data_IF_566582680034
#
_entry.id   IF_566582680034
#
_cell.length_a   1.000
_cell.length_b   1.000
_cell.length_c   1.000
_cell.angle_alpha   90.00
_cell.angle_beta   90.00
_cell.angle_gamma   90.00
#
_symmetry.space_group_name_H-M   'P 1'
#
loop_
_entity.id
_entity.type
_entity.pdbx_description
1 polymer ?
#
# COMPACT_ATOMS: atom_id res chain seq x y z
N UNK A 1 1.12 29.64 0.18
CA UNK A 1 0.55 27.98 0.14
C UNK A 1 1.80 27.42 -0.05
N UNK A 2 2.51 26.22 0.51
CA UNK A 2 3.65 25.32 -0.12
C UNK A 2 2.66 24.31 -1.36
N UNK A 3 2.60 24.15 -2.43
CA UNK A 3 2.43 23.50 -3.26
C UNK A 3 2.98 22.49 -3.71
N UNK A 4 4.13 21.94 -3.12
CA UNK A 4 5.32 21.18 -2.90
C UNK A 4 4.35 20.07 -1.89
N UNK A 5 3.32 20.24 -0.84
CA UNK A 5 3.00 19.18 -0.31
C UNK A 5 1.63 18.36 -0.30
N UNK A 6 0.88 19.08 -1.14
CA UNK A 6 -0.05 18.32 -1.45
C UNK A 6 -0.13 17.71 -2.62
N UNK A 7 0.38 16.25 -3.17
CA UNK A 7 0.43 15.58 -3.93
C UNK A 7 -0.74 14.56 -4.37
N UNK A 8 -1.27 14.40 -5.13
CA UNK A 8 -2.72 13.43 -5.41
C UNK A 8 -1.94 12.72 -6.58
N UNK A 9 -2.38 11.36 -6.82
CA UNK A 9 -2.18 10.48 -7.76
C UNK A 9 -3.56 9.73 -7.86
N UNK A 10 -4.16 9.40 -9.51
CA UNK A 10 -4.90 8.79 -9.70
C UNK A 10 -4.68 7.45 -9.79
N UNK A 11 -5.14 6.39 -9.77
CA UNK A 11 -4.92 4.82 -9.80
C UNK A 11 -6.14 4.39 -10.45
N UNK A 12 -5.57 4.57 -12.10
CA UNK A 12 -6.94 4.15 -12.74
C UNK A 12 -6.93 2.29 -12.63
N UNK A 13 -8.52 1.79 -12.82
CA UNK A 13 -7.68 0.12 -12.82
C UNK A 13 -9.57 0.02 -13.68
N UNK A 14 -9.76 -1.69 -14.50
CA UNK A 14 -11.21 -1.67 -15.15
C UNK A 14 -12.44 -1.64 -14.06
N UNK A 15 -11.97 -1.34 -12.95
CA UNK A 15 -13.45 -1.38 -11.75
C UNK A 15 -14.07 -0.06 -11.53
N UNK A 16 -12.45 0.84 -11.77
CA UNK A 16 -13.03 2.44 -11.39
C UNK A 16 -11.42 3.05 -11.24
N UNK A 17 -11.64 4.13 -10.61
CA UNK A 17 -10.26 4.86 -10.51
C UNK A 17 -10.10 5.72 -9.03
N UNK A 18 -9.03 5.30 -8.29
CA UNK A 18 -8.99 6.26 -6.77
C UNK A 18 -7.91 7.31 -7.07
N UNK A 19 -8.74 8.04 -5.97
CA UNK A 19 -7.98 9.49 -5.92
C UNK A 19 -6.87 9.43 -4.52
N UNK A 20 -5.56 9.33 -4.57
CA UNK A 20 -4.81 9.36 -3.47
C UNK A 20 -4.10 10.64 -3.25
N UNK A 21 -4.23 10.94 -1.80
CA UNK A 21 -3.21 12.17 -1.11
C UNK A 21 -2.04 11.28 -1.02
N UNK A 22 -0.84 11.83 -0.85
CA UNK A 22 0.29 11.46 -0.91
C UNK A 22 1.22 12.58 0.12
N UNK A 23 1.30 12.05 1.23
CA UNK A 23 1.67 12.66 2.22
C UNK A 23 3.43 13.02 2.59
N UNK A 24 3.74 13.95 1.32
CA UNK A 24 5.16 14.75 1.37
C UNK A 24 5.79 15.13 2.53
N UNK A 25 5.16 15.73 3.02
CA UNK A 25 5.53 16.55 4.41
C UNK A 25 5.76 15.75 5.60
N UNK A 26 5.52 14.63 5.93
CA UNK A 26 4.87 13.56 6.93
C UNK A 26 5.98 12.69 6.80
N UNK A 27 5.91 11.99 5.21
CA UNK A 27 6.83 10.72 5.78
C UNK A 27 7.64 11.15 4.08
N UNK A 28 7.90 12.25 3.54
CA UNK A 28 9.03 12.25 2.89
C UNK A 28 9.37 11.33 1.73
N UNK A 29 10.59 10.69 2.36
CA UNK A 29 11.67 9.23 1.70
C UNK A 29 10.40 8.29 1.32
N UNK A 30 9.50 8.14 2.36
CA UNK A 30 7.99 7.02 1.39
C UNK A 30 7.79 7.18 0.60
N UNK A 31 7.02 8.67 0.73
CA UNK A 31 6.21 9.17 -0.43
C UNK A 31 7.37 9.42 -2.10
N UNK A 32 8.41 10.04 -1.48
CA UNK A 32 9.32 10.24 -2.53
C UNK A 32 9.73 8.73 -3.07
N UNK A 33 9.86 8.03 -2.87
CA UNK A 33 9.97 6.30 -3.60
C UNK A 33 8.87 5.97 -4.00
N UNK A 34 7.80 6.54 -4.07
CA UNK A 34 6.80 5.72 -4.49
C UNK A 34 6.48 6.35 -5.39
N UNK A 35 6.50 7.77 -5.21
CA UNK A 35 6.35 9.04 -6.43
C UNK A 35 7.25 8.83 -7.61
N UNK A 36 8.40 8.50 -7.45
CA UNK A 36 9.64 8.22 -8.39
C UNK A 36 9.05 6.83 -9.20
N UNK A 37 8.54 5.88 -8.74
CA UNK A 37 7.31 4.82 -9.58
C UNK A 37 6.60 5.41 -10.06
N UNK A 38 6.07 6.40 -9.96
CA UNK A 38 4.38 6.79 -10.42
C UNK A 38 5.41 7.53 -11.35
N UNK A 39 6.33 8.72 -11.08
CA UNK A 39 6.85 9.62 -12.37
C UNK A 39 7.70 8.54 -13.39
N UNK A 40 8.01 7.65 -13.25
CA UNK A 40 8.92 6.35 -14.34
C UNK A 40 7.93 5.57 -14.91
N UNK A 41 6.34 5.64 -14.45
CA UNK A 41 5.48 5.14 -15.32
C UNK A 41 5.43 3.27 -14.71
N UNK A 42 6.20 2.95 -13.44
CA UNK A 42 6.65 1.69 -13.40
C UNK A 42 5.66 0.73 -13.29
N UNK A 43 4.51 1.72 -12.61
CA UNK A 43 2.94 1.06 -11.58
C UNK A 43 2.01 0.59 -13.10
N UNK A 44 2.29 1.21 -14.62
CA UNK A 44 1.18 1.04 -15.89
C UNK A 44 1.74 -0.27 -16.37
N UNK A 45 0.80 -1.14 -15.99
CA UNK A 45 0.34 -2.32 -16.91
C UNK A 45 0.47 -3.40 -15.61
N UNK A 46 0.79 -2.99 -13.90
CA UNK A 46 0.91 -3.89 -13.24
C UNK A 46 -0.21 -4.25 -13.27
N UNK A 47 -0.56 -5.33 -11.63
CA UNK A 47 -2.15 -5.12 -11.28
C UNK A 47 -2.14 -5.10 -9.67
N UNK A 48 -2.90 -5.19 -9.17
CA UNK A 48 -3.73 -5.79 -8.01
C UNK A 48 -3.33 -7.33 -7.86
N UNK A 49 -2.54 -7.80 -6.90
CA UNK A 49 -2.15 -9.17 -7.20
C UNK A 49 -2.39 -9.82 -6.14
N UNK A 50 -2.86 -9.32 -4.89
CA UNK A 50 -2.86 -9.83 -3.32
C UNK A 50 -4.02 -9.30 -2.89
N UNK A 51 -4.79 -9.76 -2.06
CA UNK A 51 -5.89 -9.21 -1.40
C UNK A 51 -6.28 -10.29 -0.42
N UNK A 52 -5.74 -10.00 0.79
CA UNK A 52 -6.01 -10.28 2.33
C UNK A 52 -7.07 -10.15 2.83
N UNK A 53 -7.66 -10.90 3.39
CA UNK A 53 -9.23 -11.07 4.10
C UNK A 53 -9.29 -11.85 5.28
N UNK A 54 -9.60 -11.69 6.15
CA UNK A 54 -9.87 -12.58 7.22
C UNK A 54 -10.05 -14.47 7.17
N UNK A 55 -10.55 -14.48 6.40
CA UNK A 55 -10.77 -15.79 5.85
C UNK A 55 -9.57 -16.73 4.79
N UNK A 56 -8.72 -15.69 4.48
CA UNK A 56 -7.88 -16.40 3.48
C UNK A 56 -6.40 -16.07 3.94
N UNK A 57 -6.16 -15.76 5.30
CA UNK A 57 -4.39 -15.42 5.82
C UNK A 57 -3.83 -16.84 6.77
N UNK A 58 -2.63 -17.30 6.39
CA UNK A 58 -2.42 -18.53 6.79
C UNK A 58 -2.97 -18.59 8.84
N UNK A 59 -3.31 -19.72 8.97
CA UNK A 59 -3.72 -20.06 10.70
C UNK A 59 -2.59 -19.63 11.96
N UNK A 60 -1.79 -19.38 11.53
CA UNK A 60 -0.50 -18.76 11.93
C UNK A 60 0.00 -17.64 12.16
N UNK A 61 -0.55 -16.65 11.85
CA UNK A 61 -0.61 -15.16 11.91
C UNK A 61 -1.35 -14.82 13.06
N UNK A 62 -0.68 -13.90 13.84
CA UNK A 62 -1.33 -13.79 15.21
C UNK A 62 -2.39 -12.62 15.19
N UNK A 63 -2.01 -12.30 13.79
CA UNK A 63 -3.76 -10.96 13.58
C UNK A 63 -3.72 -10.87 12.33
N UNK A 64 -4.94 -10.89 12.06
CA UNK A 64 -5.42 -10.79 10.26
C UNK A 64 -5.67 -9.37 9.82
N UNK A 65 -5.71 -8.80 8.81
CA UNK A 65 -5.76 -7.52 8.41
C UNK A 65 -6.28 -7.44 6.50
N UNK A 66 -7.25 -6.83 6.53
CA UNK A 66 -7.79 -6.41 5.07
C UNK A 66 -7.12 -5.79 4.71
N UNK A 67 -6.54 -5.84 3.29
CA UNK A 67 -5.96 -4.94 2.22
C UNK A 67 -5.91 -5.53 0.85
N UNK A 68 -5.80 -4.52 0.12
CA UNK A 68 -5.68 -4.62 -1.22
C UNK A 68 -3.54 -4.44 -1.42
N UNK A 69 -3.42 -5.37 -2.73
CA UNK A 69 -2.08 -5.32 -2.74
C UNK A 69 -1.66 -5.40 -4.00
N UNK A 70 -0.74 -3.98 -4.29
CA UNK A 70 -0.70 -3.67 -5.58
C UNK A 70 0.75 -3.52 -6.00
N UNK A 71 0.75 -3.04 -7.45
CA UNK A 71 2.37 -2.99 -7.85
C UNK A 71 2.89 -3.53 -8.60
N UNK A 72 4.39 -3.72 -8.66
CA UNK A 72 5.46 -5.05 -9.22
C UNK A 72 5.46 -6.04 -7.97
N UNK A 73 5.17 -7.24 -8.80
CA UNK A 73 4.66 -8.30 -7.47
C UNK A 73 5.60 -8.75 -6.73
N UNK A 74 6.01 -9.01 -5.74
CA UNK A 74 7.11 -9.30 -4.44
C UNK A 74 7.93 -10.34 -4.75
N UNK A 75 8.71 -10.03 -4.95
CA UNK A 75 10.61 -10.62 -5.19
C UNK A 75 10.71 -11.69 -4.50
N UNK A 76 11.03 -12.63 -4.97
CA UNK A 76 11.75 -14.19 -3.99
C UNK A 76 12.32 -13.70 -3.07
N UNK A 77 13.09 -12.90 -3.23
CA UNK A 77 14.10 -12.55 -2.10
C UNK A 77 14.06 -10.41 -1.79
N UNK A 78 14.60 -10.39 -0.99
CA UNK A 78 15.12 -8.99 -0.61
C UNK A 78 15.46 -8.14 -0.90
N UNK A 79 15.07 -7.19 -1.39
CA UNK A 79 15.75 -6.16 -2.49
C UNK A 79 16.94 -5.45 -1.84
N UNK A 80 18.07 -5.31 -2.45
CA UNK A 80 19.25 -4.55 -2.27
C UNK A 80 18.61 -3.22 -1.98
N UNK A 81 18.00 -2.56 -2.31
CA UNK A 81 17.45 -1.01 -1.87
C UNK A 81 17.76 -1.05 -0.24
N UNK A 82 17.93 0.00 0.37
CA UNK A 82 17.29 0.36 1.75
C UNK A 82 16.72 1.82 1.74
N UNK A 83 15.38 1.94 2.13
CA UNK A 83 14.98 3.40 2.74
C UNK A 83 15.09 3.04 3.82
N UNK A 84 15.36 4.59 4.82
CA UNK A 84 14.68 4.86 6.04
C UNK A 84 13.69 4.79 6.13
N UNK A 85 13.04 3.68 6.72
CA UNK A 85 12.04 3.65 7.79
C UNK A 85 11.21 4.08 8.66
N UNK A 86 10.26 5.52 7.71
CA UNK A 86 9.18 6.04 7.94
C UNK A 86 8.29 5.71 9.39
N UNK A 87 8.26 5.52 10.17
CA UNK A 87 7.26 4.53 11.13
C UNK A 87 6.06 5.84 11.73
N UNK A 88 5.06 5.08 11.16
CA UNK A 88 3.53 5.46 11.67
C UNK A 88 3.79 6.79 13.51
N UNK A 89 5.21 6.17 14.20
CA UNK A 89 4.96 6.71 15.64
C UNK A 89 5.96 7.76 14.73
N UNK A 90 6.54 7.58 14.02
CA UNK A 90 7.19 9.53 13.86
C UNK A 90 6.22 10.04 12.83
N UNK A 91 5.87 9.90 11.74
CA UNK A 91 5.13 10.25 10.86
C UNK A 91 4.28 10.96 11.55
N UNK A 92 2.63 10.01 12.14
CA UNK A 92 1.44 10.20 12.85
C UNK A 92 0.30 9.76 11.81
N UNK A 93 0.70 8.98 10.63
CA UNK A 93 -0.27 8.56 9.12
C UNK A 93 0.11 6.79 9.86
N UNK A 94 -1.42 7.04 10.39
CA UNK A 94 -1.99 5.10 11.12
C UNK A 94 -2.91 4.79 9.71
N UNK A 95 -2.49 3.45 9.88
CA UNK A 95 -3.24 2.65 8.97
C UNK A 95 -4.73 2.95 9.47
N UNK A 96 -5.26 3.38 9.10
CA UNK A 96 -6.69 3.72 8.85
C UNK A 96 -7.47 2.97 7.74
N UNK A 97 -8.97 2.98 7.32
CA UNK A 97 -9.42 2.64 6.27
C UNK A 97 -8.92 3.57 4.83
N UNK A 98 -8.22 2.93 4.17
CA UNK A 98 -7.60 3.88 2.81
C UNK A 98 -6.50 4.25 2.69
N UNK A 99 -5.64 4.62 3.85
CA UNK A 99 -4.51 4.26 4.22
C UNK A 99 -3.78 3.59 3.21
N UNK A 100 -2.48 4.00 2.56
CA UNK A 100 -1.67 3.30 1.54
C UNK A 100 -0.41 3.80 2.24
N UNK A 101 0.28 2.26 2.05
CA UNK A 101 1.64 1.82 2.59
C UNK A 101 2.18 1.40 1.81
N UNK A 102 3.52 0.87 1.94
CA UNK A 102 4.63 0.17 1.17
C UNK A 102 4.76 -1.16 1.78
N UNK A 103 4.78 -2.19 1.13
CA UNK A 103 5.11 -3.04 1.26
C UNK A 103 6.96 -3.69 1.46
N UNK A 104 7.44 -3.82 2.60
CA UNK A 104 8.64 -4.30 2.81
C UNK A 104 8.90 -6.02 3.45
N UNK A 105 10.29 -5.98 3.20
CA UNK A 105 10.81 -7.33 3.85
C UNK A 105 10.86 -6.78 5.61
N UNK A 106 12.48 -6.88 5.56
CA UNK A 106 12.60 -5.74 7.18
C UNK A 106 12.33 -4.66 6.62
N UNK A 107 12.06 -3.99 7.82
CA UNK A 107 12.52 -2.20 8.00
C UNK A 107 13.42 -1.69 6.77
N UNK A 108 12.99 -0.45 6.11
CA UNK A 108 13.53 -0.13 5.20
C UNK A 108 13.63 -0.82 3.96
N UNK A 109 13.13 -2.22 4.00
CA UNK A 109 14.13 -3.23 2.93
C UNK A 109 12.32 -3.34 1.80
N UNK A 110 12.51 -1.75 1.36
CA UNK A 110 10.92 -2.19 0.20
C UNK A 110 11.39 -2.78 -0.19
N UNK A 111 10.26 -2.86 -1.67
CA UNK A 111 10.06 -3.15 -3.28
C UNK A 111 8.75 -2.15 -3.66
N UNK A 112 8.88 -2.38 -5.00
CA UNK A 112 7.80 -1.42 -5.77
C UNK A 112 6.88 -2.11 -5.49
N UNK A 113 5.62 -1.78 -4.52
CA UNK A 113 4.55 -2.64 -4.33
C UNK A 113 4.22 -1.77 -3.14
N UNK A 114 2.53 -1.63 -3.12
CA UNK A 114 1.95 -0.91 -2.15
C UNK A 114 1.01 -1.30 -1.65
N UNK A 115 0.25 -1.32 -0.87
CA UNK A 115 -1.27 -1.94 -0.28
C UNK A 115 -2.29 -0.60 0.35
N UNK A 116 -3.94 -0.91 0.34
CA UNK A 116 -4.32 -0.10 0.73
C UNK A 116 -5.39 -0.63 1.43
N UNK A 117 -5.38 0.10 2.86
CA UNK A 117 -6.06 -0.64 3.80
C UNK A 117 -7.63 -0.80 3.46
N UNK A 118 -8.28 -1.73 3.40
CA UNK A 118 -10.17 -1.95 3.46
C UNK A 118 -10.56 -1.41 4.81
N UNK A 119 -10.29 -1.21 5.88
CA UNK A 119 -10.97 -1.05 7.29
C UNK A 119 -9.15 -0.41 8.08
N UNK A 120 -9.83 -0.17 9.07
CA UNK A 120 -8.78 0.03 10.22
C UNK A 120 -8.15 -1.00 10.41
N UNK A 121 -6.93 -0.91 10.23
CA UNK A 121 -5.50 -1.53 11.05
C UNK A 121 -4.46 -1.55 11.34
N UNK A 122 -5.17 -1.48 13.15
CA UNK A 122 -3.59 -1.05 13.73
C UNK A 122 -2.72 -1.59 14.37
N UNK A 123 -2.79 -3.12 13.83
CA UNK A 123 -1.91 -4.28 13.85
C UNK A 123 -1.09 -3.92 13.10
N UNK A 124 -1.01 -3.01 11.92
CA UNK A 124 -0.07 -2.20 10.82
C UNK A 124 0.73 -1.22 11.63
N UNK A 125 0.86 -0.48 12.71
CA UNK A 125 1.45 0.61 12.77
C UNK A 125 2.15 -0.16 14.00
N UNK A 126 3.27 1.34 13.70
CA UNK A 126 4.44 0.97 14.98
C UNK A 126 3.76 0.51 16.44
N UNK A 127 4.21 -0.44 16.91
CA UNK A 127 4.17 -1.35 18.21
C UNK A 127 3.23 -2.65 17.84
N UNK A 128 1.99 -2.45 16.36
CA UNK A 128 1.37 -3.74 16.22
C UNK A 128 1.96 -4.92 15.81
N UNK A 129 1.35 -6.11 15.91
CA UNK A 129 1.74 -7.20 16.28
C UNK A 129 1.81 -7.65 14.71
N UNK A 130 0.97 -7.40 13.48
CA UNK A 130 1.26 -7.64 12.10
C UNK A 130 2.87 -8.39 12.34
N UNK A 131 3.48 -7.25 12.36
CA UNK A 131 4.97 -7.54 11.73
C UNK A 131 5.86 -8.41 13.20
N UNK A 132 6.33 -9.42 13.28
CA UNK A 132 7.27 -9.40 14.70
C UNK A 132 8.12 -8.95 15.31
N UNK A 133 9.14 -7.88 13.80
CA UNK A 133 9.90 -6.75 14.61
C UNK A 133 9.08 -5.68 15.83
N UNK A 134 7.95 -5.24 15.65
CA UNK A 134 7.16 -4.29 15.64
C UNK A 134 7.42 -2.95 15.88
N UNK A 135 7.86 -2.98 14.44
CA UNK A 135 8.46 -1.78 13.73
C UNK A 135 7.05 -1.07 12.48
N UNK A 136 6.18 -2.21 12.40
CA UNK A 136 5.33 -2.03 11.65
C UNK A 136 5.70 -1.77 10.12
N UNK A 137 4.49 -0.81 9.08
CA UNK A 137 4.72 -0.82 7.89
C UNK A 137 5.07 0.81 7.84
N UNK A 138 5.20 1.43 7.05
CA UNK A 138 5.49 2.96 6.38
C UNK A 138 4.42 3.69 5.51
N UNK A 139 3.51 4.07 6.33
CA UNK A 139 2.41 4.56 5.51
C UNK A 139 2.55 5.70 4.89
N UNK A 140 1.95 6.48 3.80
CA UNK A 140 2.45 7.54 3.50
C UNK A 140 1.46 8.70 1.79
N UNK A 141 -0.09 8.06 2.73
CA UNK A 141 -0.69 8.81 2.04
C UNK A 141 -2.19 8.41 2.77
N UNK A 142 -3.29 8.60 1.59
CA UNK A 142 -4.88 7.97 1.78
C UNK A 142 -5.56 8.51 0.87
N UNK A 143 -6.37 7.27 0.95
CA UNK A 143 -7.35 7.31 -0.41
C UNK A 143 -8.31 8.69 0.01
N UNK A 144 -8.46 9.54 -0.77
CA UNK A 144 -9.33 10.71 -0.97
C UNK A 144 -11.05 10.55 -1.92
N UNK A 145 -10.94 9.45 -2.53
CA UNK A 145 -11.90 9.68 -3.48
C UNK A 145 -11.87 8.14 -3.84
N UNK A 146 -12.98 7.21 -4.64
CA UNK A 146 -12.91 5.78 -5.15
C UNK A 146 -12.83 4.83 -4.19
N UNK A 147 -13.67 5.03 -2.71
CA UNK A 147 -13.83 4.20 -2.07
C UNK A 147 -14.46 2.84 -2.45
N UNK A 148 -15.24 3.26 -3.39
CA UNK A 148 -16.38 2.20 -3.83
C UNK A 148 -15.91 1.05 -4.64
N UNK A 149 -14.63 1.85 -5.28
CA UNK A 149 -13.53 0.74 -5.87
C UNK A 149 -12.85 0.55 -5.31
N UNK A 150 -12.48 0.72 -4.09
CA UNK A 150 -12.03 -0.01 -2.90
C UNK A 150 -12.31 -1.20 -2.72
N UNK A 151 -13.80 -0.74 -2.36
CA UNK A 151 -14.71 -1.85 -1.83
C UNK A 151 -14.87 -3.08 -3.29
N UNK A 152 -15.11 -2.77 -4.64
CA UNK A 152 -15.35 -3.69 -5.26
C UNK A 152 -13.47 -4.49 -5.76
N UNK A 153 -12.51 -3.98 -5.23
CA UNK A 153 -10.84 -4.52 -6.05
C UNK A 153 -11.70 -5.61 -4.69
N UNK A 154 -11.41 -5.70 -3.33
CA UNK A 154 -11.67 -6.64 -2.16
C UNK A 154 -12.19 -7.32 -2.52
N UNK A 155 -13.62 -7.11 -3.00
CA UNK A 155 -14.86 -8.60 -3.13
C UNK A 155 -14.02 -9.46 -4.21
N UNK A 156 -13.36 -8.87 -4.89
CA UNK A 156 -11.94 -9.93 -6.12
C UNK A 156 -11.27 -10.92 -5.24
N UNK A 157 -11.59 -10.80 -3.82
CA UNK A 157 -10.34 -11.98 -3.28
C UNK A 157 -11.45 -13.06 -3.45
N UNK A 158 -9.84 -14.03 -3.52
CA UNK A 158 -10.26 -15.79 -3.18
C UNK A 158 -9.93 -16.06 -2.26
N UNK A 159 -10.08 -17.84 -2.07
CA UNK A 159 -9.64 -18.42 -0.87
C UNK A 159 -8.15 -18.32 -0.82
N UNK A 160 -7.15 -17.63 -1.48
CA UNK A 160 -5.92 -18.01 -1.22
C UNK A 160 -5.69 -16.03 -1.38
N UNK A 161 -4.27 -15.31 -0.85
CA UNK A 161 -4.02 -14.22 -0.93
C UNK A 161 -3.88 -13.70 -2.04
N UNK A 162 -3.02 -14.44 -3.00
CA UNK A 162 -2.45 -14.31 -4.27
C UNK A 162 -4.03 -14.38 -5.17
N UNK A 163 -3.80 -13.40 -6.37
CA UNK A 163 -4.73 -13.72 -7.50
C UNK A 163 -4.73 -14.50 -7.80
N UNK A 164 -5.19 -15.70 -8.73
CA UNK A 164 -5.68 -16.44 -9.73
C UNK A 164 -5.54 -15.82 -11.24
N UNK A 165 -6.46 -14.70 -11.18
CA UNK A 165 -7.09 -13.40 -11.63
C UNK A 165 -6.62 -12.24 -10.96
N UNK A 166 -5.68 -11.61 -11.40
CA UNK A 166 -5.14 -10.24 -11.43
C UNK A 166 -5.93 -9.05 -11.59
N UNK A 167 -6.41 -8.23 -10.70
CA UNK A 167 -6.86 -6.96 -11.73
C UNK A 167 -6.44 -6.35 -12.10
N UNK A 168 -5.73 -5.74 -13.09
CA UNK A 168 -5.16 -4.85 -14.30
C UNK A 168 -5.13 -3.26 -12.85
N UNK A 169 -3.69 -2.72 -13.01
CA UNK A 169 -3.61 -1.29 -13.10
C UNK A 169 -2.93 -0.83 -14.21
N UNK A 170 -4.30 0.07 -14.74
CA UNK A 170 -3.76 0.41 -16.10
C UNK A 170 -2.78 1.69 -16.22
N UNK A 171 -2.97 2.53 -15.53
CA UNK A 171 -2.03 3.29 -15.15
C UNK A 171 -2.19 4.45 -13.41
N UNK A 172 -0.79 4.05 -13.01
CA UNK A 172 -0.83 5.40 -11.68
C UNK A 172 -0.19 6.51 -12.46
N UNK A 173 -1.10 7.83 -12.30
CA UNK A 173 -0.64 9.21 -12.75
C UNK A 173 -0.38 10.26 -12.17
N UNK A 174 0.24 10.99 -11.73
CA UNK A 174 0.27 12.47 -11.02
C UNK A 174 -0.85 13.61 -11.62
N UNK A 175 -1.58 14.03 -10.67
CA UNK A 175 -2.72 14.85 -10.65
C UNK A 175 -2.10 16.25 -10.93
#
# INVERSE_FOLDING_TARGET
>A
MNEAADRRVLISTPLGDMRVHVDVARAPETAGYFLRDVAAGLFDGTSFYRIATDANQDDDQPVTIEVVQGGVRQPETAPASSLRHESTAETGLRHERGTISLARFAPGAVYHSFFICRRDEPSLDYGGARQPDGQGFPAFGKLVDGFDVLDRLFEAAEAQELLSTEIPILRIRLL
#
